data_IF_384821605907
#
_entry.id   IF_384821605907
#
_cell.length_a   1.000
_cell.length_b   1.000
_cell.length_c   1.000
_cell.angle_alpha   90.00
_cell.angle_beta   90.00
_cell.angle_gamma   90.00
#
_symmetry.space_group_name_H-M   'P 1'
#
loop_
_entity.id
_entity.type
_entity.pdbx_description
1 polymer ?
#
# COMPACT_ATOMS: atom_id res chain seq x y z
N UNK A 1 10.98 -7.44 -24.03
CA UNK A 1 10.22 -6.48 -23.57
C UNK A 1 11.36 -5.95 -22.27
N UNK A 2 11.81 -4.67 -22.95
CA UNK A 2 12.41 -4.06 -22.01
C UNK A 2 11.95 -2.80 -21.37
N UNK A 3 12.14 -2.71 -20.24
CA UNK A 3 11.19 -1.66 -19.06
C UNK A 3 12.53 -0.79 -18.21
N UNK A 4 11.63 0.41 -18.22
CA UNK A 4 12.75 1.42 -17.88
C UNK A 4 11.83 2.07 -16.66
N UNK A 5 12.40 1.54 -14.92
CA UNK A 5 11.54 1.66 -13.78
C UNK A 5 12.07 3.11 -13.11
N UNK A 6 11.42 4.06 -13.08
CA UNK A 6 11.62 5.67 -12.29
C UNK A 6 10.97 6.06 -11.42
N UNK A 7 11.41 5.55 -10.15
CA UNK A 7 10.94 6.47 -9.15
C UNK A 7 12.07 7.56 -8.43
N UNK A 8 11.09 8.31 -8.25
CA UNK A 8 11.67 9.86 -7.89
C UNK A 8 11.44 9.96 -6.53
N UNK A 9 10.94 9.74 -5.34
CA UNK A 9 10.84 9.54 -4.61
C UNK A 9 11.63 8.75 -3.85
N UNK A 10 12.28 9.02 -2.39
CA UNK A 10 13.34 8.55 -1.74
C UNK A 10 12.87 8.70 -0.01
N UNK A 11 11.78 8.85 0.17
CA UNK A 11 10.41 8.30 1.97
C UNK A 11 10.50 6.78 1.91
N UNK A 12 10.31 6.69 2.85
CA UNK A 12 9.95 5.17 3.42
C UNK A 12 8.37 5.09 2.99
N UNK A 13 7.62 5.22 2.27
CA UNK A 13 6.03 4.91 2.32
C UNK A 13 5.84 3.48 1.13
N UNK A 14 4.77 3.43 1.78
CA UNK A 14 4.28 2.05 1.14
C UNK A 14 4.43 1.90 -0.30
N UNK A 15 4.27 3.11 -1.04
CA UNK A 15 4.25 3.41 -2.10
C UNK A 15 5.88 3.32 -3.52
N UNK A 16 6.92 3.29 -2.13
CA UNK A 16 8.16 2.85 -2.50
C UNK A 16 8.99 1.50 -2.14
N UNK A 17 8.17 1.17 -1.48
CA UNK A 17 8.28 -1.03 -0.98
C UNK A 17 7.76 -1.13 -1.94
N UNK A 18 6.79 -0.79 -2.42
CA UNK A 18 5.56 -2.02 -3.30
C UNK A 18 6.61 -1.59 -4.63
N UNK A 19 7.29 -0.30 -5.02
CA UNK A 19 7.70 -0.25 -5.99
C UNK A 19 9.04 -1.38 -6.60
N UNK A 20 9.84 -1.35 -5.18
CA UNK A 20 11.09 -2.40 -5.12
C UNK A 20 10.62 -3.86 -5.06
N UNK A 21 9.13 -4.12 -4.64
CA UNK A 21 8.64 -5.68 -4.75
C UNK A 21 7.83 -5.70 -5.75
N UNK A 22 7.57 -4.62 -6.90
CA UNK A 22 6.98 -5.07 -8.14
C UNK A 22 8.47 -4.93 -9.33
N UNK A 23 9.72 -4.69 -9.31
CA UNK A 23 10.71 -4.89 -9.71
C UNK A 23 11.61 -6.11 -9.38
N UNK A 24 11.14 -6.60 -8.18
CA UNK A 24 11.79 -7.84 -7.80
C UNK A 24 10.96 -9.04 -8.48
N UNK A 25 9.69 -8.84 -8.51
CA UNK A 25 8.44 -9.86 -9.13
C UNK A 25 9.12 -9.97 -10.51
N UNK A 26 9.00 -8.96 -11.50
CA UNK A 26 9.03 -8.59 -12.76
C UNK A 26 10.46 -9.37 -13.10
N UNK A 27 11.52 -9.00 -12.22
CA UNK A 27 13.05 -9.54 -12.34
C UNK A 27 12.56 -11.55 -12.18
N UNK A 28 11.98 -12.30 -11.54
CA UNK A 28 11.86 -12.99 -11.37
C UNK A 28 11.16 -13.89 -12.36
N UNK A 29 9.98 -12.90 -13.35
CA UNK A 29 9.80 -13.29 -14.98
C UNK A 29 10.58 -12.94 -15.54
N UNK A 30 11.77 -12.81 -15.73
CA UNK A 30 13.07 -12.70 -16.62
C UNK A 30 12.75 -11.27 -17.34
N UNK A 31 12.37 -10.37 -17.24
CA UNK A 31 11.87 -9.29 -17.49
C UNK A 31 13.38 -8.61 -17.93
N UNK A 32 13.51 -7.62 -18.92
CA UNK A 32 14.70 -6.98 -18.96
C UNK A 32 14.37 -5.86 -18.17
N UNK A 33 15.08 -4.94 -17.24
CA UNK A 33 15.25 -4.54 -16.53
C UNK A 33 16.33 -3.21 -15.84
N UNK A 34 15.61 -1.89 -15.91
CA UNK A 34 16.32 -1.26 -15.98
C UNK A 34 16.20 -0.13 -14.62
N UNK A 35 16.53 0.34 -13.40
CA UNK A 35 16.02 1.46 -12.67
C UNK A 35 16.87 2.87 -12.90
N UNK A 36 15.81 3.95 -12.67
CA UNK A 36 16.55 4.77 -12.25
C UNK A 36 15.76 5.77 -10.68
N UNK A 37 16.62 5.91 -9.82
CA UNK A 37 15.88 6.19 -8.66
C UNK A 37 16.57 7.22 -7.65
N UNK A 38 16.04 7.81 -6.87
CA UNK A 38 16.35 9.13 -6.19
C UNK A 38 18.00 8.76 -5.73
N UNK A 39 19.24 9.60 -5.60
CA UNK A 39 20.05 9.33 -4.85
C UNK A 39 20.07 9.36 -3.29
N UNK A 40 19.07 9.99 -2.78
CA UNK A 40 18.79 9.50 -1.60
C UNK A 40 18.10 8.41 -1.08
N UNK A 41 17.68 7.71 -1.70
CA UNK A 41 17.18 6.75 -1.62
C UNK A 41 17.76 5.80 -0.97
N UNK A 42 18.33 5.45 0.08
CA UNK A 42 19.67 4.03 0.36
C UNK A 42 18.95 2.91 0.25
N UNK A 43 17.40 2.54 1.20
CA UNK A 43 17.19 1.47 1.06
C UNK A 43 17.30 0.85 -0.76
N UNK A 44 16.32 1.93 -1.79
CA UNK A 44 16.20 1.20 -2.64
C UNK A 44 17.36 1.08 -3.14
N UNK A 45 18.36 1.80 -3.09
CA UNK A 45 19.31 1.75 -3.94
C UNK A 45 20.04 0.09 -3.36
N UNK A 46 20.08 -0.40 -2.22
CA UNK A 46 20.69 -1.71 -1.18
C UNK A 46 19.50 -2.96 -2.05
N UNK A 47 18.71 -2.55 -2.44
CA UNK A 47 17.51 -3.43 -2.72
C UNK A 47 17.77 -3.69 -4.39
N UNK A 48 17.93 -3.16 -5.11
CA UNK A 48 18.17 -3.38 -6.44
C UNK A 48 19.86 -3.65 -7.04
N UNK A 49 20.56 -3.48 -5.76
CA UNK A 49 21.99 -4.22 -5.98
C UNK A 49 21.89 -5.40 -5.34
N UNK A 50 21.57 -5.82 -4.73
CA UNK A 50 20.68 -7.37 -4.16
C UNK A 50 19.74 -7.54 -5.08
N UNK A 51 19.39 -7.55 -6.17
CA UNK A 51 18.41 -7.89 -7.12
C UNK A 51 19.01 -8.43 -8.78
N UNK A 52 20.57 -7.49 -8.08
CA UNK A 52 21.85 -7.44 -9.77
C UNK A 52 20.76 -6.82 -10.71
N UNK A 53 19.66 -5.23 -10.63
CA UNK A 53 19.09 -4.70 -11.14
C UNK A 53 19.98 -3.88 -12.18
N UNK A 54 20.32 -3.20 -12.84
CA UNK A 54 21.35 -2.34 -13.54
C UNK A 54 20.86 -0.64 -12.94
N UNK A 55 21.34 -0.06 -12.83
CA UNK A 55 20.42 1.17 -12.20
C UNK A 55 21.59 2.45 -11.91
N UNK A 56 20.99 3.82 -12.06
CA UNK A 56 21.27 4.97 -12.12
C UNK A 56 20.87 5.86 -10.93
N UNK A 57 21.35 6.63 -10.26
CA UNK A 57 20.90 7.67 -9.24
C UNK A 57 21.21 9.05 -10.07
N UNK A 58 19.35 9.65 -9.83
CA UNK A 58 19.21 10.91 -10.48
C UNK A 58 18.72 11.71 -9.00
N UNK A 59 19.21 13.11 -8.65
CA UNK A 59 18.58 14.11 -7.75
C UNK A 59 17.33 14.29 -7.66
N UNK A 60 16.63 14.18 -8.74
CA UNK A 60 14.77 14.89 -8.81
C UNK A 60 14.72 16.09 -8.43
N UNK A 61 15.84 17.20 -8.67
CA UNK A 61 15.68 18.78 -7.71
C UNK A 61 15.36 19.45 -8.70
N UNK A 62 13.83 20.16 -9.00
CA UNK A 62 13.61 20.82 -10.02
C UNK A 62 14.02 22.06 -10.48
N UNK A 63 15.57 22.47 -9.63
CA UNK A 63 16.42 23.48 -9.84
C UNK A 63 17.40 23.20 -11.13
N UNK A 64 17.40 21.67 -11.25
CA UNK A 64 18.72 20.99 -11.86
C UNK A 64 17.36 20.01 -12.70
N UNK A 65 16.62 19.90 -13.02
CA UNK A 65 15.43 19.49 -13.65
C UNK A 65 16.22 18.89 -15.54
N UNK A 66 16.79 19.85 -15.91
CA UNK A 66 18.01 19.80 -16.67
C UNK A 66 18.80 18.61 -16.90
N UNK A 67 19.87 18.50 -15.90
CA UNK A 67 20.89 17.84 -15.30
C UNK A 67 20.26 16.41 -15.35
N UNK A 68 19.53 16.28 -14.83
CA UNK A 68 18.28 14.81 -14.40
C UNK A 68 17.80 14.20 -15.67
N UNK A 69 17.11 15.42 -16.52
CA UNK A 69 17.03 14.80 -18.04
C UNK A 69 17.89 14.76 -18.83
N UNK A 70 18.87 14.74 -18.62
CA UNK A 70 20.17 14.55 -19.44
C UNK A 70 20.46 12.82 -19.37
N UNK A 71 20.36 12.74 -18.32
CA UNK A 71 20.81 11.06 -17.49
C UNK A 71 19.79 10.13 -17.87
N UNK A 72 18.52 10.49 -17.59
CA UNK A 72 17.11 10.04 -17.71
C UNK A 72 17.13 9.50 -19.56
N UNK A 73 17.61 10.67 -20.48
CA UNK A 73 17.58 10.31 -21.96
C UNK A 73 18.47 9.57 -22.30
N UNK A 74 19.92 9.47 -21.72
CA UNK A 74 20.91 9.12 -22.04
C UNK A 74 20.82 7.16 -21.42
N UNK A 75 20.07 7.37 -20.58
CA UNK A 75 19.50 6.23 -20.16
C UNK A 75 18.64 5.27 -21.14
N UNK A 76 17.53 6.00 -21.48
CA UNK A 76 16.80 5.44 -22.26
C UNK A 76 17.66 5.41 -24.02
N UNK A 77 18.39 6.18 -24.65
CA UNK A 77 19.00 5.86 -25.32
C UNK A 77 20.24 4.81 -25.65
N UNK A 78 20.34 4.36 -24.61
CA UNK A 78 21.81 3.48 -24.31
C UNK A 78 20.65 2.29 -24.29
N UNK A 79 19.79 1.32 -23.15
CA UNK A 79 19.07 0.66 -23.43
C UNK A 79 17.74 0.38 -23.89
N UNK A 80 17.27 1.29 -24.81
CA UNK A 80 16.11 1.19 -25.70
C UNK A 80 14.92 0.53 -24.83
N UNK A 81 14.10 0.95 -24.26
CA UNK A 81 12.92 0.79 -23.50
C UNK A 81 11.82 0.60 -24.38
N UNK A 82 10.99 -0.50 -24.64
CA UNK A 82 9.74 -0.88 -25.14
C UNK A 82 8.81 0.33 -23.89
N UNK A 83 9.16 0.07 -22.68
CA UNK A 83 8.27 0.99 -21.59
C UNK A 83 8.79 1.75 -20.70
N UNK A 84 8.63 2.72 -20.55
CA UNK A 84 9.40 3.46 -19.84
C UNK A 84 8.14 4.11 -18.41
N UNK A 85 8.40 3.29 -17.12
CA UNK A 85 7.29 3.40 -16.10
C UNK A 85 7.75 4.14 -14.88
N UNK A 86 6.97 5.59 -15.21
CA UNK A 86 7.10 6.51 -14.17
C UNK A 86 6.41 6.12 -12.66
N UNK A 87 6.55 6.05 -11.80
CA UNK A 87 6.56 5.76 -10.19
C UNK A 87 5.91 7.25 -9.33
N UNK A 88 4.40 7.19 -9.36
CA UNK A 88 4.24 8.59 -9.21
C UNK A 88 4.61 10.23 -9.71
N UNK A 89 3.97 10.96 -9.60
CA UNK A 89 4.18 12.66 -9.99
C UNK A 89 5.27 12.73 -9.61
N UNK A 90 6.41 12.71 -8.81
CA UNK A 90 7.55 13.03 -8.95
C UNK A 90 8.20 12.37 -10.12
N UNK A 91 8.40 11.48 -10.21
CA UNK A 91 9.14 10.73 -11.63
C UNK A 91 8.72 11.18 -12.84
N UNK A 92 7.20 11.52 -13.08
CA UNK A 92 6.60 11.93 -14.33
C UNK A 92 6.72 13.05 -14.84
N UNK A 93 7.32 14.27 -13.65
CA UNK A 93 7.80 15.90 -13.55
C UNK A 93 8.78 15.52 -14.42
N UNK A 94 9.88 14.28 -14.66
CA UNK A 94 11.44 14.60 -15.47
C UNK A 94 10.60 13.30 -16.97
N UNK A 95 9.60 13.35 -17.49
CA UNK A 95 9.15 12.61 -18.40
C UNK A 95 10.53 12.87 -19.80
N UNK A 96 10.71 12.12 -20.38
CA UNK A 96 11.06 12.39 -21.53
C UNK A 96 10.30 11.57 -22.48
N UNK A 97 9.68 12.44 -23.63
CA UNK A 97 9.35 11.39 -25.14
C UNK A 97 10.05 10.85 -26.17
N UNK A 98 9.68 9.90 -26.69
CA UNK A 98 10.29 9.08 -27.51
C UNK A 98 9.77 7.91 -28.02
N UNK A 99 10.66 6.88 -28.93
CA UNK A 99 9.93 5.72 -29.42
C UNK A 99 9.08 4.87 -28.20
N UNK A 100 9.85 5.12 -27.55
CA UNK A 100 9.43 3.76 -26.24
C UNK A 100 7.93 4.54 -25.62
N UNK A 101 6.84 3.69 -24.74
CA UNK A 101 5.49 4.04 -24.12
C UNK A 101 6.23 5.03 -22.92
N UNK A 102 5.40 5.65 -22.58
CA UNK A 102 5.41 6.28 -21.27
C UNK A 102 4.42 5.71 -20.12
N UNK A 103 4.53 5.41 -18.72
CA UNK A 103 3.26 4.73 -18.33
C UNK A 103 3.61 5.78 -16.68
N UNK A 104 2.54 6.46 -16.40
CA UNK A 104 2.39 7.01 -15.46
C UNK A 104 1.52 5.59 -14.06
N UNK A 105 2.01 5.79 -13.23
CA UNK A 105 1.51 4.93 -11.98
C UNK A 105 0.97 5.76 -10.56
N UNK A 106 -0.71 6.07 -10.50
CA UNK A 106 -0.75 6.32 -10.03
C UNK A 106 -0.91 5.83 -8.33
N UNK A 107 -0.43 6.57 -7.09
CA UNK A 107 -0.81 5.75 -6.16
C UNK A 107 -1.79 6.68 -5.14
N UNK A 108 -2.66 7.50 -5.39
CA UNK A 108 -3.66 8.15 -4.63
C UNK A 108 -4.05 9.29 -5.22
N UNK A 109 -5.34 9.93 -4.60
CA UNK A 109 -5.72 10.72 -5.45
C UNK A 109 -5.67 11.86 -4.87
N UNK A 110 -4.71 12.51 -6.56
CA UNK A 110 -4.12 13.65 -6.41
C UNK A 110 -4.52 14.24 -7.54
N UNK A 111 -3.79 15.65 -7.95
CA UNK A 111 -3.95 16.10 -9.49
C UNK A 111 -3.36 14.99 -10.58
N UNK A 112 -3.65 14.90 -12.25
CA UNK A 112 -3.37 14.71 -12.58
C UNK A 112 -2.03 15.17 -13.63
N UNK A 113 -1.90 16.34 -13.38
CA UNK A 113 -1.24 17.30 -14.09
C UNK A 113 -0.09 17.23 -14.54
N UNK A 114 0.75 16.61 -13.47
CA UNK A 114 2.56 15.82 -13.76
C UNK A 114 1.94 14.37 -14.46
N UNK A 115 1.01 13.93 -14.57
CA UNK A 115 1.21 12.33 -15.36
C UNK A 115 0.38 12.58 -16.93
N UNK A 116 -0.19 14.07 -16.99
CA UNK A 116 -0.79 13.83 -19.28
C UNK A 116 0.21 14.16 -19.82
N UNK A 117 1.08 14.11 -19.54
CA UNK A 117 2.02 13.88 -20.65
C UNK A 117 2.64 11.80 -20.44
N UNK A 118 1.98 11.16 -19.91
CA UNK A 118 2.10 10.03 -20.36
C UNK A 118 1.55 9.23 -21.08
N UNK A 119 1.67 8.23 -21.63
CA UNK A 119 0.78 7.72 -22.74
C UNK A 119 -0.33 6.98 -21.99
N UNK A 120 -0.38 6.22 -21.13
CA UNK A 120 -1.13 5.57 -20.72
C UNK A 120 -0.55 5.25 -18.87
N UNK A 121 -2.06 4.94 -18.13
CA UNK A 121 -1.54 5.08 -16.70
C UNK A 121 -2.37 4.37 -15.88
N UNK A 122 -1.80 3.59 -14.80
CA UNK A 122 -2.14 2.53 -14.28
C UNK A 122 -2.68 3.31 -12.71
N UNK A 123 -3.79 2.95 -12.17
CA UNK A 123 -4.72 3.21 -11.06
C UNK A 123 -4.66 1.93 -9.86
N UNK A 124 -4.79 1.73 -9.04
CA UNK A 124 -5.10 1.67 -8.08
C UNK A 124 -6.34 0.36 -7.45
N UNK A 125 -6.98 1.20 -8.23
CA UNK A 125 -8.32 0.87 -8.17
C UNK A 125 -9.56 1.35 -9.13
N UNK A 126 -10.78 0.49 -9.26
CA UNK A 126 -11.40 1.18 -10.05
C UNK A 126 -12.22 2.56 -9.65
N UNK A 127 -12.40 3.31 -8.52
CA UNK A 127 -12.38 4.61 -8.31
C UNK A 127 -11.27 5.02 -8.45
N UNK A 128 -9.97 5.16 -8.17
CA UNK A 128 -9.01 5.64 -8.45
C UNK A 128 -9.19 6.17 -9.82
N UNK A 129 -9.33 4.90 -10.78
CA UNK A 129 -9.17 4.79 -12.51
C UNK A 129 -10.43 5.71 -12.71
N UNK A 130 -11.61 6.38 -12.37
CA UNK A 130 -12.45 6.80 -12.77
C UNK A 130 -12.44 8.68 -12.04
N UNK A 131 -11.50 8.61 -10.70
CA UNK A 131 -11.19 9.94 -10.38
C UNK A 131 -9.89 10.55 -11.60
N UNK A 132 -9.54 9.88 -11.91
CA UNK A 132 -8.50 9.78 -13.29
C UNK A 132 -8.65 10.42 -14.36
N UNK A 133 -9.94 9.65 -14.81
CA UNK A 133 -10.96 10.18 -16.18
C UNK A 133 -11.99 10.84 -15.77
N UNK A 134 -11.75 11.63 -14.69
CA UNK A 134 -12.81 12.86 -14.08
C UNK A 134 -12.03 13.92 -14.64
N UNK A 135 -10.69 13.87 -14.28
CA UNK A 135 -9.54 14.89 -14.76
C UNK A 135 -9.42 15.42 -15.79
N UNK A 136 -10.10 14.65 -17.11
CA UNK A 136 -9.84 14.77 -18.21
C UNK A 136 -8.64 13.86 -19.16
N UNK A 137 -8.39 12.79 -18.28
CA UNK A 137 -7.24 11.57 -18.94
C UNK A 137 -8.55 10.78 -19.88
N UNK A 138 -8.51 10.28 -20.59
CA UNK A 138 -9.35 9.15 -21.42
C UNK A 138 -9.29 7.86 -20.47
N UNK A 139 -10.37 7.45 -20.60
CA UNK A 139 -10.33 6.25 -19.59
C UNK A 139 -10.20 4.64 -20.20
N UNK A 140 -9.88 4.44 -21.50
CA UNK A 140 -9.52 3.73 -22.53
C UNK A 140 -7.94 3.34 -22.11
N UNK A 141 -7.14 4.67 -21.57
CA UNK A 141 -5.65 4.66 -21.67
C UNK A 141 -5.46 4.41 -20.00
N UNK A 142 -6.46 4.76 -19.28
CA UNK A 142 -6.36 3.95 -17.37
C UNK A 142 -6.56 2.40 -17.30
N UNK A 143 -6.09 1.84 -16.91
CA UNK A 143 -5.79 0.32 -16.21
C UNK A 143 -5.35 -0.10 -14.89
N UNK A 144 -6.74 -0.45 -14.97
CA UNK A 144 -6.91 -1.26 -13.20
C UNK A 144 -5.94 -2.25 -12.52
N UNK A 145 -4.19 -1.61 -11.76
CA UNK A 145 -3.86 -2.66 -11.69
C UNK A 145 -3.22 -2.54 -10.33
N UNK A 146 -3.91 -3.48 -8.84
CA UNK A 146 -3.90 -3.59 -7.36
C UNK A 146 -2.61 -3.61 -7.16
N UNK A 147 -2.32 -3.04 -5.91
CA UNK A 147 -0.84 -3.63 -5.63
C UNK A 147 -1.10 -5.29 -4.65
N UNK A 148 0.01 -6.09 -4.63
CA UNK A 148 -0.31 -7.28 -4.28
C UNK A 148 0.68 -6.91 -2.99
N UNK A 149 0.43 -8.41 -1.57
CA UNK A 149 1.26 -8.55 -1.00
C UNK A 149 1.41 -10.32 -0.99
N UNK A 150 2.65 -10.40 -0.25
CA UNK A 150 2.80 -12.05 -0.22
C UNK A 150 1.93 -12.81 0.65
N UNK A 151 2.15 -14.25 1.03
CA UNK A 151 1.54 -14.92 1.72
C UNK A 151 2.05 -14.96 2.81
N UNK A 152 1.09 -14.74 3.94
CA UNK A 152 2.02 -14.85 5.36
C UNK A 152 1.97 -15.97 6.09
N UNK A 153 3.16 -16.46 6.03
CA UNK A 153 3.92 -17.61 6.79
C UNK A 153 4.62 -17.43 7.88
N UNK A 154 4.62 -15.95 8.55
CA UNK A 154 5.44 -16.14 9.75
C UNK A 154 4.44 -16.42 10.91
N UNK A 155 5.63 -16.89 11.77
CA UNK A 155 5.51 -16.97 12.84
C UNK A 155 4.59 -16.12 14.17
N UNK A 156 3.91 -16.31 14.71
CA UNK A 156 3.53 -15.82 15.93
C UNK A 156 3.78 -15.38 17.03
N UNK A 157 4.44 -14.40 17.21
CA UNK A 157 5.35 -13.94 18.33
C UNK A 157 4.37 -13.68 19.69
N UNK A 158 5.23 -13.68 20.58
CA UNK A 158 4.72 -13.99 22.24
C UNK A 158 4.13 -12.87 22.88
N UNK A 159 2.57 -13.01 23.11
CA UNK A 159 1.87 -11.90 23.47
C UNK A 159 2.50 -11.07 24.71
N UNK A 160 3.23 -12.52 25.32
CA UNK A 160 3.46 -11.72 26.64
C UNK A 160 5.09 -10.88 26.95
N UNK A 161 5.48 -11.21 25.86
CA UNK A 161 6.67 -10.04 25.25
C UNK A 161 6.24 -8.43 25.57
N UNK A 162 4.67 -8.20 25.49
CA UNK A 162 4.20 -6.59 25.20
C UNK A 162 2.71 -6.85 26.30
N UNK A 163 3.10 -7.38 27.11
CA UNK A 163 2.29 -7.87 28.27
C UNK A 163 0.87 -7.61 28.31
N UNK A 164 0.83 -8.61 26.87
CA UNK A 164 -0.68 -8.64 26.63
C UNK A 164 -1.16 -10.32 26.84
N UNK A 165 -2.00 -10.68 27.45
CA UNK A 165 -2.78 -11.85 27.98
C UNK A 165 -3.03 -12.31 26.83
N UNK A 166 -3.08 -14.49 26.65
CA UNK A 166 -3.29 -14.81 25.63
C UNK A 166 -4.70 -15.52 25.16
N UNK A 167 -5.50 -15.17 26.36
CA UNK A 167 -6.98 -15.13 26.75
C UNK A 167 -7.71 -13.96 26.22
N UNK A 168 -7.29 -13.26 26.56
CA UNK A 168 -7.92 -11.86 25.60
C UNK A 168 -8.04 -11.36 23.99
N UNK A 169 -9.01 -11.18 23.67
CA UNK A 169 -9.14 -10.15 21.90
C UNK A 169 -7.84 -9.66 22.24
N UNK A 170 -7.04 -9.77 20.87
CA UNK A 170 -6.01 -8.69 20.69
C UNK A 170 -6.03 -8.25 19.44
N UNK A 171 -6.48 -6.98 19.16
CA UNK A 171 -6.57 -6.21 17.80
C UNK A 171 -5.22 -5.61 17.56
N UNK A 172 -4.83 -5.18 16.01
CA UNK A 172 -3.96 -4.74 15.62
C UNK A 172 -4.36 -3.68 14.63
N UNK A 173 -3.39 -3.09 14.85
CA UNK A 173 -3.46 -1.26 13.81
C UNK A 173 -2.13 -0.94 13.83
N UNK A 174 -1.49 -1.44 11.93
CA UNK A 174 -0.88 -0.97 11.88
C UNK A 174 -0.81 0.53 10.39
N UNK A 175 -0.12 1.14 10.64
CA UNK A 175 -0.12 2.75 10.55
C UNK A 175 0.80 3.99 10.86
N UNK A 176 0.98 4.88 9.93
CA UNK A 176 1.79 6.05 10.20
C UNK A 176 0.69 6.51 11.21
N UNK A 177 1.92 7.00 12.49
CA UNK A 177 1.07 7.82 13.63
C UNK A 177 0.74 9.25 13.02
N UNK A 178 -0.18 9.55 12.39
CA UNK A 178 -0.99 10.69 11.69
C UNK A 178 -2.33 10.72 11.48
N UNK A 179 -2.64 12.09 11.67
CA UNK A 179 -4.44 12.51 11.78
C UNK A 179 -5.63 11.67 10.95
N UNK A 180 -4.91 11.50 9.37
CA UNK A 180 -5.44 10.48 8.35
C UNK A 180 -5.76 9.23 8.67
N UNK A 181 -4.91 9.03 9.84
CA UNK A 181 -4.82 7.23 10.06
C UNK A 181 -6.13 7.32 11.45
N UNK A 182 -6.74 8.47 12.16
CA UNK A 182 -7.88 8.17 12.57
C UNK A 182 -7.70 7.05 14.17
N UNK A 183 -6.35 6.99 14.58
CA UNK A 183 -6.01 6.34 15.97
C UNK A 183 -6.64 7.02 17.21
N UNK A 184 -6.71 8.36 17.15
CA UNK A 184 -7.79 8.67 18.18
C UNK A 184 -8.82 8.06 17.95
N UNK A 185 -9.69 7.86 16.94
CA UNK A 185 -11.22 7.62 17.15
C UNK A 185 -10.78 6.21 17.67
N UNK A 186 -9.73 5.10 16.94
CA UNK A 186 -10.02 3.99 17.47
C UNK A 186 -9.27 3.71 19.26
N UNK A 187 -8.73 4.46 19.61
CA UNK A 187 -8.45 4.67 21.51
C UNK A 187 -9.58 5.08 21.91
N UNK A 188 -10.73 5.95 21.52
CA UNK A 188 -11.95 6.44 21.89
C UNK A 188 -12.90 5.02 22.20
N UNK A 189 -13.13 4.33 20.98
CA UNK A 189 -13.85 2.90 20.71
C UNK A 189 -13.02 2.02 21.83
N UNK A 190 -11.95 1.73 22.02
CA UNK A 190 -11.23 0.80 22.83
C UNK A 190 -11.85 1.50 24.26
N UNK A 191 -12.05 2.52 24.70
CA UNK A 191 -12.84 2.93 25.67
C UNK A 191 -14.02 1.74 26.05
N UNK A 192 -14.90 1.25 24.58
CA UNK A 192 -16.33 0.98 24.86
C UNK A 192 -15.73 -0.70 24.80
N UNK A 193 -15.02 -1.04 24.79
CA UNK A 193 -14.37 -2.57 24.00
C UNK A 193 -13.60 -2.83 25.37
N UNK A 194 -13.63 -3.07 26.84
CA UNK A 194 -12.69 -3.23 27.98
C UNK A 194 -12.24 -4.69 27.61
N UNK A 195 -12.52 -5.54 26.94
CA UNK A 195 -12.44 -6.77 27.46
C UNK A 195 -11.05 -6.98 25.99
N UNK A 196 -10.78 -6.18 25.27
CA UNK A 196 -9.99 -6.48 24.15
C UNK A 196 -8.61 -5.80 24.62
N UNK A 197 -7.25 -6.06 24.05
CA UNK A 197 -6.46 -5.17 23.88
C UNK A 197 -6.05 -4.62 22.40
N UNK A 198 -4.77 -3.87 22.16
CA UNK A 198 -5.03 -2.73 21.44
C UNK A 198 -3.21 -3.18 20.94
N UNK A 199 -2.96 -3.56 19.83
CA UNK A 199 -1.42 -3.07 19.25
C UNK A 199 -1.52 -2.00 18.31
N UNK A 200 -0.89 -1.32 18.48
CA UNK A 200 -0.69 -0.08 17.76
C UNK A 200 0.98 -0.14 17.12
N UNK A 201 1.14 -0.58 15.92
CA UNK A 201 2.64 -0.57 15.49
C UNK A 201 2.81 0.55 13.99
N UNK A 202 3.84 1.35 13.75
CA UNK A 202 4.06 2.43 13.58
C UNK A 202 4.65 3.33 14.10
N UNK A 203 5.25 4.24 13.22
CA UNK A 203 5.73 5.91 14.00
C UNK A 203 4.98 6.75 13.16
N UNK A 204 5.00 7.98 13.66
CA UNK A 204 5.07 9.30 13.20
C UNK A 204 4.39 10.70 14.18
N UNK A 205 4.07 11.64 13.84
CA UNK A 205 4.18 12.91 14.18
C UNK A 205 3.51 12.84 15.43
N UNK A 206 2.38 12.34 15.44
CA UNK A 206 1.15 11.91 16.69
C UNK A 206 1.67 10.85 18.13
N UNK A 207 2.71 10.48 17.51
CA UNK A 207 2.96 9.29 19.34
C UNK A 207 2.82 9.79 19.99
N UNK A 208 3.05 11.01 20.65
CA UNK A 208 3.12 11.58 22.05
C UNK A 208 1.37 12.19 22.26
N UNK A 209 0.69 12.69 21.29
CA UNK A 209 -0.29 13.10 21.25
C UNK A 209 -1.17 11.70 21.49
N UNK A 210 -1.13 10.76 21.06
CA UNK A 210 -1.86 9.48 21.13
C UNK A 210 -1.24 8.46 22.43
N UNK A 211 -0.19 8.60 22.72
CA UNK A 211 0.13 8.12 24.06
C UNK A 211 -0.63 8.65 25.16
N UNK A 212 -0.53 10.37 25.00
CA UNK A 212 -0.96 10.92 26.20
C UNK A 212 -2.82 10.79 25.86
N UNK A 213 -3.21 10.54 24.77
CA UNK A 213 -4.90 10.44 24.89
C UNK A 213 -4.90 9.22 24.97
N UNK A 214 -4.50 8.04 25.05
CA UNK A 214 -4.49 6.81 25.89
C UNK A 214 -4.64 6.59 27.05
N UNK A 215 -3.17 7.49 28.00
CA UNK A 215 -3.41 7.55 29.24
C UNK A 215 -5.02 8.13 29.68
N UNK A 216 -5.06 9.44 29.20
CA UNK A 216 -6.42 10.14 29.81
C UNK A 216 -7.69 9.44 29.49
N UNK A 217 -7.86 8.11 28.66
CA UNK A 217 -8.98 7.28 28.21
C UNK A 217 -8.29 6.39 29.23
N UNK A 218 -7.90 6.34 29.85
CA UNK A 218 -7.36 5.05 31.33
C UNK A 218 -7.17 3.70 30.57
N UNK A 219 -6.43 3.64 29.34
CA UNK A 219 -6.10 2.55 28.54
C UNK A 219 -4.72 1.85 28.45
N UNK A 220 -4.06 2.51 30.00
CA UNK A 220 -2.54 2.13 29.58
C UNK A 220 -2.01 0.60 29.68
N UNK A 221 -3.09 -0.16 30.17
CA UNK A 221 -3.01 -1.61 30.32
C UNK A 221 -3.04 -2.13 28.98
N UNK A 222 -3.91 -2.04 28.30
CA UNK A 222 -4.64 -2.69 27.35
C UNK A 222 -3.81 -2.06 25.69
N UNK A 223 -3.72 -0.71 25.38
CA UNK A 223 -3.24 -0.41 24.77
C UNK A 223 -1.51 -0.60 24.29
N UNK A 224 -0.61 -0.76 23.30
CA UNK A 224 0.45 -1.13 23.64
C UNK A 224 0.99 -0.27 22.28
N UNK A 225 2.10 0.75 22.27
CA UNK A 225 2.61 1.55 21.11
C UNK A 225 3.72 0.83 20.81
N UNK A 226 3.63 -0.13 19.18
CA UNK A 226 5.20 -0.79 19.42
C UNK A 226 6.11 -0.26 18.67
N UNK A 227 5.59 1.20 18.49
CA UNK A 227 6.93 1.57 17.28
C UNK A 227 6.50 1.31 16.14
N UNK A 228 7.79 1.77 15.17
CA UNK A 228 8.20 0.82 13.58
C UNK A 228 8.31 -0.45 13.88
N UNK A 229 7.69 -1.43 12.96
CA UNK A 229 8.07 -3.06 12.96
C UNK A 229 8.63 -3.26 11.86
N UNK A 230 9.54 -3.88 11.52
CA UNK A 230 9.56 -4.87 10.62
C UNK A 230 9.17 -5.92 10.18
N UNK A 231 9.09 -6.68 11.29
CA UNK A 231 8.17 -8.16 11.33
C UNK A 231 7.01 -8.02 11.65
N UNK A 232 6.31 -7.03 10.62
CA UNK A 232 4.56 -7.08 10.63
C UNK A 232 3.70 -8.22 10.58
N UNK A 233 4.68 -8.99 9.52
CA UNK A 233 3.84 -10.32 9.50
C UNK A 233 3.30 -10.98 10.50
N UNK A 234 4.31 -11.12 11.49
CA UNK A 234 4.13 -12.24 12.74
C UNK A 234 3.47 -11.12 13.38
N UNK A 235 3.27 -10.06 13.88
CA UNK A 235 2.31 -8.72 14.63
C UNK A 235 0.78 -9.59 13.80
N UNK A 236 0.75 -9.47 12.86
CA UNK A 236 -0.61 -10.07 12.36
C UNK A 236 -0.58 -11.41 12.53
N UNK A 237 0.21 -12.74 11.93
CA UNK A 237 0.06 -13.63 12.18
C UNK A 237 -0.19 -14.02 14.13
N UNK A 238 -0.20 -13.06 14.38
CA UNK A 238 -0.24 -13.33 16.65
C UNK A 238 -1.54 -12.39 16.75
N UNK A 239 -1.96 -11.62 16.34
CA UNK A 239 -3.41 -10.69 16.38
C UNK A 239 -4.44 -11.58 16.25
N UNK A 240 -5.82 -11.49 16.38
CA UNK A 240 -6.95 -11.27 15.87
C UNK A 240 -8.13 -11.29 15.08
N UNK A 241 -7.66 -9.80 15.38
CA UNK A 241 -8.55 -8.99 14.28
C UNK A 241 -7.49 -7.83 13.98
N UNK A 242 -7.67 -7.29 13.21
CA UNK A 242 -7.13 -6.20 12.24
C UNK A 242 -7.84 -4.73 12.26
N UNK A 243 -7.68 -3.76 12.33
CA UNK A 243 -8.80 -2.35 12.78
C UNK A 243 -7.48 -1.13 12.16
N UNK A 244 -8.15 -0.68 10.62
CA UNK A 244 -7.98 0.34 10.13
C UNK A 244 -9.09 1.66 10.24
N UNK A 245 -9.11 2.81 11.38
CA UNK A 245 -9.59 3.34 11.41
C UNK A 245 -9.30 4.73 9.93
N UNK A 246 -9.03 4.63 8.94
CA UNK A 246 -8.10 5.60 8.42
C UNK A 246 -9.34 6.76 7.65
N UNK A 247 -9.12 7.78 8.05
CA UNK A 247 -10.01 8.77 7.43
C UNK A 247 -9.91 8.98 6.01
N UNK A 248 -9.12 8.77 5.53
CA UNK A 248 -8.20 8.96 4.23
C UNK A 248 -6.71 7.66 4.08
N UNK A 249 -7.66 6.61 2.93
CA UNK A 249 -6.69 5.49 2.41
C UNK A 249 -6.77 5.72 1.00
N UNK A 250 -5.88 5.92 0.05
CA UNK A 250 -6.30 5.48 -1.79
C UNK A 250 -6.42 4.08 -1.71
N UNK A 251 -6.16 3.01 -0.96
CA UNK A 251 -5.68 1.90 -1.20
C UNK A 251 -6.43 0.77 -0.02
N UNK A 252 -5.83 0.90 0.81
CA UNK A 252 -5.29 0.04 2.12
C UNK A 252 -4.88 -0.96 2.23
N UNK A 253 -3.05 -1.04 1.76
CA UNK A 253 -2.21 -1.91 1.54
C UNK A 253 -2.60 -2.99 2.99
N UNK A 254 -2.33 -2.57 3.85
CA UNK A 254 -2.73 -3.74 5.26
C UNK A 254 -3.87 -4.45 5.25
N UNK A 255 -4.89 -3.76 4.50
CA UNK A 255 -6.12 -4.75 4.73
C UNK A 255 -5.75 -5.84 3.76
N UNK A 256 -5.19 -6.08 2.54
CA UNK A 256 -4.80 -7.16 2.10
C UNK A 256 -3.43 -8.10 2.86
N UNK A 257 -2.81 -7.11 3.69
CA UNK A 257 -2.09 -8.00 4.52
C UNK A 257 -2.93 -8.74 5.46
N UNK A 258 -3.83 -8.16 6.25
CA UNK A 258 -4.61 -9.03 7.10
C UNK A 258 -5.12 -9.84 6.39
N UNK A 259 -5.89 -9.91 5.38
CA UNK A 259 -6.46 -11.13 3.93
C UNK A 259 -4.94 -11.93 4.25
N UNK A 260 -4.14 -11.70 3.74
CA UNK A 260 -3.04 -12.85 3.89
C UNK A 260 -2.44 -13.61 5.01
N UNK A 261 -2.90 -12.64 6.17
CA UNK A 261 -2.73 -13.52 7.29
C UNK A 261 -4.06 -14.50 8.23
N UNK A 262 -5.50 -14.28 7.29
CA UNK A 262 -6.70 -15.26 7.42
C UNK A 262 -7.11 -14.31 8.65
N UNK A 263 -6.95 -12.95 8.68
CA UNK A 263 -7.79 -12.05 9.81
C UNK A 263 -8.70 -11.31 9.51
N UNK A 264 -9.71 -11.13 10.20
CA UNK A 264 -11.22 -10.41 9.65
C UNK A 264 -10.34 -8.81 9.88
N UNK A 265 -10.92 -8.25 9.06
CA UNK A 265 -10.58 -6.88 9.04
C UNK A 265 -11.69 -5.77 9.84
N UNK A 266 -11.51 -4.45 9.98
CA UNK A 266 -12.64 -3.56 9.93
C UNK A 266 -12.34 -2.48 9.68
N UNK A 267 -12.30 -1.69 8.86
CA UNK A 267 -12.16 -0.22 8.26
C UNK A 267 -13.36 0.54 8.26
N UNK A 268 -12.67 1.76 7.84
CA UNK A 268 -13.61 2.95 7.81
C UNK A 268 -13.91 3.24 6.32
N UNK A 269 -15.14 3.67 5.99
CA UNK A 269 -15.19 3.87 4.66
C UNK A 269 -14.80 4.86 3.74
N UNK A 270 -13.23 4.95 4.05
CA UNK A 270 -12.45 5.61 3.22
C UNK A 270 -12.10 5.55 1.47
N UNK A 271 -11.81 5.86 1.44
CA UNK A 271 -11.99 5.87 -0.25
C UNK A 271 -11.59 4.02 -0.89
N UNK A 272 -9.83 4.18 -0.47
CA UNK A 272 -9.29 2.39 -0.82
C UNK A 272 -10.14 1.31 0.00
N UNK A 273 -10.51 1.60 0.94
CA UNK A 273 -11.30 0.20 1.87
C UNK A 273 -12.29 0.31 1.46
N UNK A 274 -13.31 1.21 1.20
CA UNK A 274 -14.76 0.99 0.53
C UNK A 274 -14.65 0.70 -0.79
N UNK A 275 -13.52 0.67 -1.40
CA UNK A 275 -13.66 -0.20 -2.94
C UNK A 275 -12.82 -1.71 -2.75
N UNK A 276 -12.12 -1.89 -2.30
CA UNK A 276 -12.03 -3.74 -2.03
C UNK A 276 -12.87 -4.37 -1.37
N UNK A 277 -13.34 -3.60 0.10
CA UNK A 277 -13.61 -4.49 1.09
C UNK A 277 -15.00 -4.31 0.21
N UNK A 278 -15.97 -5.66 0.03
CA UNK A 278 -17.44 -6.34 0.35
C UNK A 278 -18.05 -6.37 1.79
N UNK A 279 -18.36 -5.52 2.37
CA UNK A 279 -18.93 -5.17 3.78
C UNK A 279 -19.90 -6.09 4.26
N UNK A 280 -19.81 -6.91 5.06
CA UNK A 280 -20.38 -8.01 5.63
C UNK A 280 -20.00 -9.10 5.20
N UNK A 281 -18.97 -9.21 3.96
CA UNK A 281 -18.53 -10.51 3.52
C UNK A 281 -16.79 -11.00 3.71
N UNK A 282 -16.15 -9.64 3.36
CA UNK A 282 -14.85 -10.19 3.40
C UNK A 282 -13.94 -8.91 4.51
N UNK A 283 -14.80 -8.38 5.00
CA UNK A 283 -14.64 -7.41 6.28
C UNK A 283 -15.40 -6.66 6.75
N UNK A 284 -15.51 -5.68 7.80
CA UNK A 284 -16.95 -4.93 8.25
C UNK A 284 -16.07 -3.24 7.48
N UNK A 285 -17.42 -2.62 7.16
CA UNK A 285 -17.32 -0.97 6.99
C UNK A 285 -18.07 -0.40 7.58
N UNK A 286 -17.37 0.62 8.39
CA UNK A 286 -17.85 1.47 9.93
C UNK A 286 -17.85 3.03 8.58
N UNK A 287 -18.70 3.77 9.01
CA UNK A 287 -18.45 5.28 9.02
C UNK A 287 -17.19 6.05 9.85
N UNK A 288 -16.74 7.07 8.90
CA UNK A 288 -15.29 7.83 9.12
C UNK A 288 -15.61 8.36 10.54
N UNK A 289 -15.21 8.25 11.44
CA UNK A 289 -15.21 9.27 12.58
C UNK A 289 -16.02 8.87 13.55
N UNK A 290 -17.05 7.72 13.20
CA UNK A 290 -18.04 7.16 14.25
C UNK A 290 -17.47 6.00 15.44
N UNK A 291 -17.10 6.95 16.34
CA UNK A 291 -16.47 5.76 17.69
C UNK A 291 -17.67 4.53 17.71
N UNK A 292 -18.97 4.96 17.88
CA UNK A 292 -19.78 4.26 18.75
C UNK A 292 -20.14 2.88 17.44
N UNK A 293 -19.84 3.33 16.33
CA UNK A 293 -20.08 1.85 15.09
C UNK A 293 -18.66 1.50 14.97
N UNK A 294 -17.36 1.84 15.35
CA UNK A 294 -16.22 1.18 15.22
C UNK A 294 -16.34 -0.05 16.42
N UNK A 295 -16.39 0.77 17.77
CA UNK A 295 -16.65 -0.12 18.97
C UNK A 295 -18.00 -1.53 18.73
N UNK A 296 -19.02 -1.08 18.04
CA UNK A 296 -20.06 -2.06 17.92
C UNK A 296 -19.76 -3.30 16.98
N UNK A 297 -18.62 -3.02 15.93
CA UNK A 297 -18.31 -3.31 14.88
C UNK A 297 -16.90 -4.13 15.65
N UNK A 298 -16.18 -4.08 16.68
CA UNK A 298 -15.33 -4.47 17.18
C UNK A 298 -16.18 -6.12 17.99
N UNK A 299 -16.56 -5.25 18.91
CA UNK A 299 -18.00 -6.40 19.77
C UNK A 299 -18.42 -7.38 19.14
N UNK A 300 -18.71 -7.14 17.74
CA UNK A 300 -19.59 -8.18 16.86
C UNK A 300 -18.78 -9.43 16.41
N UNK A 301 -17.46 -9.09 15.93
CA UNK A 301 -16.00 -10.11 15.41
C UNK A 301 -16.01 -10.58 16.68
N UNK A 302 -15.78 -9.59 18.16
CA UNK A 302 -15.09 -10.13 19.01
C UNK A 302 -16.22 -11.83 19.70
N UNK A 303 -17.84 -10.83 19.56
CA UNK A 303 -18.57 -11.96 19.90
C UNK A 303 -19.44 -13.32 19.23
N UNK A 304 -18.57 -13.38 18.07
CA UNK A 304 -18.70 -14.11 16.76
C UNK A 304 -18.10 -15.06 16.19
N UNK A 305 -17.82 -16.03 16.69
CA UNK A 305 -16.86 -16.25 16.22
C UNK A 305 -16.66 -16.84 14.70
N UNK A 306 -18.62 -17.40 14.09
CA UNK A 306 -18.62 -17.94 13.05
C UNK A 306 -18.43 -16.67 12.04
N UNK A 307 -19.02 -15.45 12.50
CA UNK A 307 -18.76 -14.08 11.74
C UNK A 307 -16.65 -13.73 11.71
N UNK A 308 -16.07 -13.71 12.13
CA UNK A 308 -14.71 -13.23 12.49
C UNK A 308 -14.06 -14.52 11.24
N UNK A 309 -14.66 -15.95 11.72
CA UNK A 309 -13.99 -16.61 10.79
C UNK A 309 -14.18 -16.77 9.03
N UNK A 310 -15.26 -16.15 9.03
CA UNK A 310 -16.19 -16.01 7.86
C UNK A 310 -15.32 -14.98 6.54
N UNK A 311 -15.05 -13.54 6.99
CA UNK A 311 -14.77 -12.49 7.34
C UNK A 311 -13.31 -13.22 6.95
N UNK A 312 -12.53 -13.56 8.03
CA UNK A 312 -11.30 -14.09 7.36
C UNK A 312 -11.09 -14.58 6.29
N UNK A 313 -11.76 -15.96 6.28
CA UNK A 313 -11.74 -16.76 5.34
C UNK A 313 -12.17 -16.46 3.68
N UNK A 314 -13.13 -15.53 3.58
CA UNK A 314 -13.77 -14.72 2.25
C UNK A 314 -12.57 -13.67 1.97
N UNK A 315 -11.75 -13.11 2.96
CA UNK A 315 -10.91 -11.75 2.88
C UNK A 315 -9.71 -12.88 2.12
N UNK A 316 -9.27 -13.79 2.46
CA UNK A 316 -7.97 -14.80 2.33
C UNK A 316 -8.28 -15.18 0.69
N UNK A 317 -9.48 -15.59 0.20
CA UNK A 317 -9.79 -16.23 -0.74
C UNK A 317 -10.12 -15.28 -1.88
N UNK A 318 -10.21 -14.08 -1.58
CA UNK A 318 -10.05 -12.74 -2.58
C UNK A 318 -8.77 -12.31 -2.65
N UNK A 319 -7.98 -12.27 -1.45
CA UNK A 319 -6.78 -11.84 -1.48
C UNK A 319 -5.75 -13.11 -2.63
N UNK A 320 -6.17 -14.27 -2.58
CA UNK A 320 -5.30 -14.92 -3.58
C UNK A 320 -5.66 -15.23 -4.88
N UNK A 321 -7.06 -14.23 -5.09
CA UNK A 321 -7.67 -14.61 -6.38
C UNK A 321 -7.28 -12.85 -6.61
N UNK A 322 -7.15 -11.98 -6.23
CA UNK A 322 -6.73 -10.09 -6.80
C UNK A 322 -5.38 -9.95 -6.56
N UNK A 323 -4.69 -10.01 -4.89
CA UNK A 323 -3.94 -9.60 -4.28
C UNK A 323 -2.76 -10.18 -3.93
N UNK A 324 -2.66 -11.31 -4.71
CA UNK A 324 -1.13 -11.93 -5.03
C UNK A 324 -0.49 -11.64 -5.75
N UNK A 325 0.79 -11.71 -5.15
CA UNK A 325 1.60 -12.29 -6.34
C UNK A 325 1.91 -12.12 -7.83
N UNK A 326 1.02 -13.40 -7.71
CA UNK A 326 0.92 -14.20 -8.76
C UNK A 326 -0.21 -13.79 -9.82
N UNK A 327 -1.21 -13.15 -9.35
CA UNK A 327 -2.15 -12.82 -9.74
C UNK A 327 -1.57 -10.99 -10.59
N UNK A 328 -0.87 -10.16 -9.47
CA UNK A 328 0.19 -9.27 -9.94
C UNK A 328 0.89 -9.70 -11.15
N UNK A 329 1.75 -10.09 -11.18
CA UNK A 329 2.35 -11.00 -12.45
C UNK A 329 1.95 -10.83 -13.75
N UNK A 330 0.32 -11.94 -13.63
CA UNK A 330 -0.48 -12.39 -14.91
C UNK A 330 -0.79 -10.94 -15.09
N UNK A 331 -1.47 -10.35 -14.41
CA UNK A 331 -2.33 -8.35 -14.91
C UNK A 331 -1.01 -7.56 -15.41
N UNK A 332 0.14 -7.40 -14.79
CA UNK A 332 0.72 -6.20 -15.61
C UNK A 332 1.67 -6.89 -16.71
N UNK A 333 1.97 -8.02 -16.80
CA UNK A 333 2.29 -8.91 -17.95
C UNK A 333 1.07 -8.62 -19.33
N UNK A 334 0.16 -8.75 -18.70
CA UNK A 334 -0.96 -8.28 -19.74
C UNK A 334 -1.19 -7.05 -20.36
N UNK A 335 -0.92 -5.97 -19.51
CA UNK A 335 -1.01 -4.46 -19.66
C UNK A 335 -0.15 -4.44 -20.65
N UNK A 336 1.44 -4.55 -20.51
CA UNK A 336 2.16 -4.25 -20.98
C UNK A 336 2.69 -5.23 -22.29
N UNK A 337 1.92 -6.22 -22.47
CA UNK A 337 2.00 -6.58 -23.77
C UNK A 337 0.84 -6.37 -24.31
N UNK A 338 -0.40 -5.51 -24.06
CA UNK A 338 -1.27 -4.92 -24.66
C UNK A 338 -1.26 -3.67 -24.89
N UNK A 339 -0.60 -2.68 -24.37
CA UNK A 339 -0.10 -1.68 -24.83
C UNK A 339 1.21 -1.43 -25.71
N UNK A 340 1.63 -1.91 -25.68
CA UNK A 340 2.57 -2.40 -26.70
C UNK A 340 2.13 -2.81 -28.28
N UNK A 341 1.01 -3.77 -27.78
CA UNK A 341 0.42 -4.10 -28.81
C UNK A 341 -0.21 -2.83 -30.08
N UNK A 342 -0.75 -1.83 -29.18
CA UNK A 342 -1.81 -1.04 -29.49
C UNK A 342 -0.96 0.17 -30.36
N UNK A 343 0.40 0.07 -29.39
CA UNK A 343 1.08 0.97 -30.13
C UNK A 343 1.58 0.78 -31.92
N UNK A 344 1.94 -0.35 -31.93
CA UNK A 344 2.40 -1.05 -32.99
C UNK A 344 0.84 -1.41 -33.97
N UNK A 345 -0.02 -0.57 -34.09
CA UNK A 345 -1.21 -0.62 -35.16
C UNK A 345 -1.29 0.80 -35.17
#
# INVERSE_FOLDING_TARGET
MKILQIMGSYSDGGAEIFYLDAIATLNNLNIDQYAIVNKKNKKGIMRLESLNIPFKTVSFNKLFKWSSKLIISKVINDFKPDIVHYWMGRACSFLIHGEHINIGWHSGYRGVERFRACDYHIALTSELKKHIALQGIDSNKIYELPIYTHKNQSKKILRKDFDTPEDKPLLLSLSRLHSVKGLDILLEAMVKVPEAFLWIAGSGPLKNDLINQSERLGLRGRVKFLGWREDKEALMATTDICVFPSRNDAFGAVIIEAWAAKKPNIACKSPGPRTIISDNHDGLLVEIDDVNKLADAIKKVINNNKLANSLANNGYKKFMEKYSEQEFSKNVIKIYRLIIKLKNK
#
